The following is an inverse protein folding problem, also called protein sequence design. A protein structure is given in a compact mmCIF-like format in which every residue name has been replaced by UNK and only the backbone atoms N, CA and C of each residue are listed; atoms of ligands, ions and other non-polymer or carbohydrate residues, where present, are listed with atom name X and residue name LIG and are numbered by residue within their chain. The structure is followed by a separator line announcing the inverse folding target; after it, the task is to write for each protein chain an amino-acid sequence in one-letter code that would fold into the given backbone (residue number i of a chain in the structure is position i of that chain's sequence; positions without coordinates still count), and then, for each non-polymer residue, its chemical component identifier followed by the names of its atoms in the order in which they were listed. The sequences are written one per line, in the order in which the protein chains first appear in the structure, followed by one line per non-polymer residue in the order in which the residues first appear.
data_IF_215993532925
#
_entry.id   IF_215993532925
#
_cell.length_a   1.000
_cell.length_b   1.000
_cell.length_c   1.000
_cell.angle_alpha   90.00
_cell.angle_beta   90.00
_cell.angle_gamma   90.00
#
_symmetry.space_group_name_H-M   'P 1'
#
loop_
_entity.id
_entity.type
_entity.pdbx_description
1 polymer ?
#
# COMPACT_ATOMS: atom_id res chain seq x y z
N UNK A 1 -50.98 -57.33 44.81
CA UNK A 1 -51.14 -56.54 44.31
C UNK A 1 -50.01 -55.49 44.46
N UNK A 2 -49.43 -55.58 45.78
CA UNK A 2 -47.83 -54.82 45.94
C UNK A 2 -46.77 -54.43 45.32
N UNK A 3 -46.57 -55.76 44.90
CA UNK A 3 -45.72 -56.13 44.21
C UNK A 3 -45.48 -55.80 42.75
N UNK A 4 -46.66 -55.64 42.24
CA UNK A 4 -47.06 -55.26 40.88
C UNK A 4 -47.12 -53.75 40.52
N UNK A 5 -47.26 -53.06 41.77
CA UNK A 5 -47.53 -51.73 41.61
C UNK A 5 -45.70 -51.12 41.94
N UNK A 6 -44.79 -51.70 42.57
CA UNK A 6 -43.44 -51.52 42.82
C UNK A 6 -42.74 -52.46 41.05
N UNK A 7 -43.34 -53.17 40.70
CA UNK A 7 -42.22 -52.95 39.88
C UNK A 7 -42.84 -52.24 38.62
N UNK A 8 -43.96 -51.68 38.33
CA UNK A 8 -44.87 -50.90 37.28
C UNK A 8 -44.40 -48.90 38.35
N UNK A 9 -44.01 -49.49 39.11
CA UNK A 9 -43.11 -47.64 40.14
C UNK A 9 -41.69 -47.81 39.56
N UNK A 10 -40.98 -48.97 39.46
CA UNK A 10 -39.86 -49.00 39.22
C UNK A 10 -39.54 -48.69 37.58
N UNK A 11 -40.36 -49.35 36.65
CA UNK A 11 -40.37 -48.89 35.48
C UNK A 11 -40.44 -47.40 34.63
N UNK A 12 -41.84 -46.87 35.15
CA UNK A 12 -41.99 -45.52 34.97
C UNK A 12 -40.69 -44.80 35.66
N UNK A 13 -39.78 -45.30 36.47
CA UNK A 13 -39.01 -44.35 37.19
C UNK A 13 -37.78 -44.26 35.86
N UNK A 14 -37.18 -45.93 35.46
CA UNK A 14 -36.48 -45.87 34.34
C UNK A 14 -36.35 -45.16 33.12
N UNK A 15 -37.71 -45.34 32.90
CA UNK A 15 -38.63 -44.49 31.77
C UNK A 15 -38.21 -42.97 31.92
N UNK A 16 -38.68 -42.16 33.08
CA UNK A 16 -38.38 -40.71 33.52
C UNK A 16 -36.75 -40.05 33.43
N UNK A 17 -35.99 -41.23 34.17
CA UNK A 17 -34.60 -41.00 33.63
C UNK A 17 -33.67 -40.82 32.47
N UNK A 18 -34.53 -41.80 31.41
CA UNK A 18 -34.25 -41.86 29.81
C UNK A 18 -34.79 -40.54 29.30
N UNK A 19 -36.03 -40.19 29.30
CA UNK A 19 -36.57 -39.17 28.54
C UNK A 19 -35.27 -37.88 29.59
N UNK A 20 -35.14 -37.56 30.50
CA UNK A 20 -34.71 -36.85 31.03
C UNK A 20 -32.71 -36.93 30.50
N UNK A 21 -32.17 -37.84 30.56
CA UNK A 21 -31.27 -38.12 29.74
C UNK A 21 -31.03 -37.92 28.53
N UNK A 22 -31.78 -37.94 27.64
CA UNK A 22 -32.50 -37.72 26.78
C UNK A 22 -32.28 -35.94 26.18
N UNK A 23 -33.25 -35.77 27.10
CA UNK A 23 -33.45 -34.48 27.37
C UNK A 23 -32.79 -33.32 27.29
N UNK A 24 -31.75 -33.64 28.20
CA UNK A 24 -30.03 -33.31 28.68
C UNK A 24 -29.26 -33.33 27.29
N UNK A 25 -29.20 -34.54 26.48
CA UNK A 25 -28.20 -34.32 25.34
C UNK A 25 -28.55 -33.71 24.48
N UNK A 26 -29.97 -33.82 23.99
CA UNK A 26 -30.49 -32.77 23.13
C UNK A 26 -30.18 -31.24 23.29
N UNK A 27 -30.26 -31.17 24.38
CA UNK A 27 -30.11 -29.65 25.03
C UNK A 27 -28.51 -29.39 24.60
N UNK A 28 -27.44 -29.86 24.65
CA UNK A 28 -26.05 -29.64 24.56
C UNK A 28 -25.74 -30.17 22.93
N UNK A 29 -26.58 -30.85 22.25
CA UNK A 29 -26.83 -31.02 21.08
C UNK A 29 -27.28 -29.52 20.50
N UNK A 30 -28.25 -29.20 21.17
CA UNK A 30 -28.99 -27.67 20.65
C UNK A 30 -27.64 -26.91 21.39
N UNK A 31 -27.41 -26.92 21.92
CA UNK A 31 -26.03 -25.35 22.55
C UNK A 31 -24.91 -25.98 21.63
N UNK A 32 -24.40 -26.95 21.61
CA UNK A 32 -23.39 -26.95 20.30
C UNK A 32 -23.74 -26.23 18.91
N UNK A 33 -24.81 -26.27 18.47
CA UNK A 33 -25.53 -25.43 17.57
C UNK A 33 -25.38 -24.12 17.82
N UNK A 34 -25.32 -23.41 18.92
CA UNK A 34 -25.40 -21.89 19.09
C UNK A 34 -23.51 -21.41 19.03
N UNK A 35 -23.07 -21.92 18.21
CA UNK A 35 -21.83 -21.68 17.22
C UNK A 35 -22.56 -20.78 16.57
N UNK A 36 -22.63 -19.48 16.72
CA UNK A 36 -22.93 -18.36 15.64
C UNK A 36 -22.02 -18.73 14.27
N UNK A 37 -23.68 -19.19 13.32
CA UNK A 37 -23.10 -19.40 11.93
C UNK A 37 -23.43 -17.26 11.63
N UNK A 38 -21.84 -17.35 10.41
CA UNK A 38 -22.11 -16.02 10.44
C UNK A 38 -23.12 -15.63 9.38
N UNK A 39 -24.09 -14.80 9.75
CA UNK A 39 -25.07 -14.49 8.65
C UNK A 39 -24.72 -14.19 7.33
N UNK A 40 -25.77 -14.64 6.48
CA UNK A 40 -25.14 -15.25 5.13
C UNK A 40 -24.51 -13.81 4.61
N UNK A 41 -25.04 -12.62 4.88
CA UNK A 41 -24.08 -11.59 4.28
C UNK A 41 -22.41 -11.38 4.70
N UNK A 42 -22.14 -11.78 5.80
CA UNK A 42 -20.55 -11.51 5.81
C UNK A 42 -19.65 -12.61 5.40
N UNK A 43 -20.39 -14.24 5.03
CA UNK A 43 -19.72 -14.49 4.15
C UNK A 43 -19.58 -14.48 2.57
N UNK A 44 -20.58 -13.42 2.21
CA UNK A 44 -20.84 -12.55 1.06
C UNK A 44 -19.51 -11.65 1.01
N UNK A 45 -19.14 -10.75 2.25
CA UNK A 45 -18.39 -9.63 2.33
C UNK A 45 -17.61 -9.81 2.45
N UNK A 46 -16.77 -10.83 3.39
CA UNK A 46 -15.58 -11.17 4.15
C UNK A 46 -14.79 -12.22 2.36
N UNK A 47 -15.13 -12.77 1.68
CA UNK A 47 -14.79 -13.38 0.86
C UNK A 47 -14.35 -12.62 -0.18
N UNK A 48 -13.48 -12.88 -0.74
CA UNK A 48 -12.07 -11.86 -1.83
C UNK A 48 -12.81 -12.52 -2.77
N UNK A 49 -13.47 -11.99 -3.37
CA UNK A 49 -14.45 -11.81 -4.79
C UNK A 49 -14.33 -10.91 -5.72
N UNK A 50 -13.83 -11.57 -7.16
CA UNK A 50 -13.68 -10.08 -8.21
C UNK A 50 -14.87 -9.22 -8.32
N UNK A 51 -16.37 -9.66 -7.56
CA UNK A 51 -17.07 -8.67 -7.89
C UNK A 51 -17.31 -7.30 -6.13
N UNK A 52 -16.54 -8.02 -5.55
CA UNK A 52 -16.59 -7.11 -4.33
C UNK A 52 -15.39 -6.50 -4.45
N UNK A 53 -13.97 -6.97 -5.19
CA UNK A 53 -12.73 -5.98 -5.81
C UNK A 53 -13.22 -4.75 -6.99
N UNK A 54 -14.38 -5.38 -7.70
CA UNK A 54 -15.53 -4.70 -8.14
C UNK A 54 -15.95 -3.39 -7.83
N UNK A 55 -16.85 -3.51 -6.51
CA UNK A 55 -17.64 -3.42 -6.56
C UNK A 55 -16.66 -1.76 -5.75
N UNK A 56 -15.88 -1.95 -4.49
CA UNK A 56 -15.24 -1.25 -3.36
C UNK A 56 -13.98 -0.36 -4.83
N UNK A 57 -13.57 -1.30 -5.90
CA UNK A 57 -12.82 0.32 -6.61
C UNK A 57 -13.56 1.17 -7.64
N UNK A 58 -14.89 0.17 -8.15
CA UNK A 58 -15.60 1.26 -8.88
C UNK A 58 -16.75 2.32 -8.02
N UNK A 59 -16.59 2.29 -6.64
CA UNK A 59 -17.17 2.99 -5.79
C UNK A 59 -15.85 4.11 -5.62
N UNK A 60 -14.95 3.32 -5.07
CA UNK A 60 -13.91 4.67 -5.16
C UNK A 60 -13.42 5.81 -6.01
N UNK A 61 -14.05 5.35 -7.16
CA UNK A 61 -13.57 5.74 -8.18
C UNK A 61 -14.66 7.16 -9.09
N UNK A 62 -16.11 6.76 -8.96
CA UNK A 62 -17.07 7.14 -8.51
C UNK A 62 -16.88 8.42 -7.96
N UNK A 63 -16.65 8.17 -6.92
CA UNK A 63 -16.46 9.37 -5.73
C UNK A 63 -15.04 10.54 -6.08
N UNK A 64 -14.02 9.54 -6.35
CA UNK A 64 -12.83 10.51 -7.09
C UNK A 64 -12.81 11.41 -8.19
N UNK A 65 -13.90 10.86 -9.34
CA UNK A 65 -14.21 11.45 -10.34
C UNK A 65 -15.19 12.69 -10.11
N UNK A 66 -15.96 12.83 -9.27
CA UNK A 66 -17.06 14.00 -9.03
C UNK A 66 -16.70 14.44 -7.63
N UNK A 67 -15.43 14.56 -7.36
CA UNK A 67 -14.67 15.37 -6.18
C UNK A 67 -15.48 17.34 -6.46
N UNK A 68 -15.27 18.04 -5.80
CA UNK A 68 -15.57 19.29 -5.80
C UNK A 68 -14.64 20.20 -4.78
N UNK A 69 -13.27 20.87 -5.21
CA UNK A 69 -13.70 21.51 -6.79
C UNK A 69 -13.28 20.86 -7.69
N UNK A 70 -13.42 20.71 -8.97
CA UNK A 70 -12.64 19.42 -9.88
C UNK A 70 -11.25 18.99 -9.64
N UNK A 71 -10.99 18.19 -10.05
CA UNK A 71 -9.16 17.36 -9.89
C UNK A 71 -8.64 17.24 -11.17
N UNK A 72 -7.13 17.99 -11.40
CA UNK A 72 -6.75 18.19 -12.63
C UNK A 72 -5.44 16.69 -12.37
N UNK A 73 -5.46 16.26 -11.44
CA UNK A 73 -4.30 15.00 -10.82
C UNK A 73 -4.42 13.50 -10.39
N UNK A 74 -5.95 13.36 -10.40
CA UNK A 74 -6.99 12.44 -9.36
C UNK A 74 -6.44 11.01 -10.53
N UNK A 75 -5.68 10.33 -9.85
CA UNK A 75 -5.23 9.30 -10.04
C UNK A 75 -6.24 8.02 -10.06
N UNK A 76 -6.84 7.19 -11.19
CA UNK A 76 -7.76 6.07 -11.25
C UNK A 76 -7.24 4.56 -10.39
N UNK A 77 -7.72 4.40 -9.32
CA UNK A 77 -7.46 3.56 -7.93
C UNK A 77 -7.40 2.03 -9.38
N UNK A 78 -6.87 1.11 -8.45
CA UNK A 78 -7.32 -0.40 -9.16
C UNK A 78 -7.09 -0.79 -7.90
N UNK A 79 -7.53 -2.31 -8.00
CA UNK A 79 -7.28 -3.41 -6.66
C UNK A 79 -5.60 -4.05 -6.87
N UNK A 80 -5.36 -3.92 -5.88
CA UNK A 80 -4.59 -4.58 -5.51
C UNK A 80 -4.38 -5.98 -4.69
N UNK A 81 -3.80 -6.88 -4.80
CA UNK A 81 -4.20 -8.16 -4.00
C UNK A 81 -2.92 -8.03 -2.59
N UNK A 82 -1.86 -7.94 -2.70
CA UNK A 82 -1.00 -7.51 -1.28
C UNK A 82 -1.39 -6.36 -0.82
N UNK A 83 -1.93 -5.50 -1.48
CA UNK A 83 -2.34 -4.86 -0.45
C UNK A 83 -4.30 -4.99 0.07
N UNK A 84 -4.58 -5.80 -0.25
CA UNK A 84 -5.92 -6.65 0.38
C UNK A 84 -5.42 -7.60 1.15
N UNK A 85 -4.51 -8.51 0.82
CA UNK A 85 -3.50 -9.40 2.06
C UNK A 85 -3.34 -8.74 3.44
N UNK A 86 -2.94 -7.29 3.36
CA UNK A 86 -2.33 -6.71 4.40
C UNK A 86 -3.72 -6.02 5.11
N UNK A 87 -4.32 -5.37 4.63
CA UNK A 87 -5.54 -4.69 5.20
C UNK A 87 -6.17 -6.03 6.03
N UNK A 88 -6.58 -7.13 5.08
CA UNK A 88 -7.07 -8.42 5.48
C UNK A 88 -6.22 -8.56 7.24
N UNK A 89 -4.94 -8.93 6.39
CA UNK A 89 -3.93 -9.45 8.06
C UNK A 89 -4.09 -8.87 9.17
N UNK A 90 -4.68 -7.12 9.00
CA UNK A 90 -5.04 -5.87 9.82
C UNK A 90 -6.13 -6.28 10.95
N UNK A 91 -7.23 -6.20 9.35
CA UNK A 91 -8.54 -6.30 10.23
C UNK A 91 -8.80 -8.16 10.68
N UNK A 92 -8.27 -8.88 10.69
CA UNK A 92 -8.19 -10.08 11.70
C UNK A 92 -7.72 -10.36 12.55
N UNK A 93 -6.39 -8.98 13.22
CA UNK A 93 -6.35 -8.48 14.76
C UNK A 93 -7.11 -8.31 15.38
N UNK A 94 -8.70 -7.56 14.84
CA UNK A 94 -9.70 -7.67 15.82
C UNK A 94 -8.96 -5.90 16.99
N UNK A 95 -8.31 -5.17 16.45
CA UNK A 95 -7.58 -4.37 17.38
C UNK A 95 -8.61 -3.22 17.34
N UNK A 96 -9.46 -3.12 16.84
CA UNK A 96 -10.17 -2.07 16.54
C UNK A 96 -9.58 -0.15 16.35
N UNK A 97 -8.49 -0.67 16.00
CA UNK A 97 -7.29 0.77 15.75
C UNK A 97 -6.28 0.85 14.38
N UNK A 98 -6.10 2.33 14.21
CA UNK A 98 -4.81 2.41 12.77
C UNK A 98 -3.74 1.46 13.31
N UNK A 99 -3.39 0.66 12.05
CA UNK A 99 -1.77 -0.08 12.03
C UNK A 99 -1.04 0.21 12.18
N UNK A 100 -0.07 -0.05 12.99
CA UNK A 100 1.29 0.75 12.71
C UNK A 100 1.98 0.64 11.30
N UNK A 101 2.97 1.47 11.12
CA UNK A 101 3.21 1.76 9.63
C UNK A 101 3.94 0.36 8.85
N UNK A 102 4.51 -0.40 9.76
CA UNK A 102 4.97 -1.50 9.20
C UNK A 102 4.13 -2.54 9.07
N UNK A 103 3.27 -2.82 9.42
CA UNK A 103 1.74 -3.46 9.21
C UNK A 103 0.91 -3.03 8.07
N UNK A 104 1.21 -1.82 7.45
CA UNK A 104 0.47 -1.25 6.55
C UNK A 104 1.48 -0.86 5.01
N UNK A 105 3.00 -1.32 5.39
CA UNK A 105 4.33 -0.84 4.37
C UNK A 105 3.72 -2.08 3.22
N UNK A 106 3.52 -1.90 2.48
CA UNK A 106 3.54 -3.24 1.08
C UNK A 106 4.47 -2.77 -0.19
N UNK A 107 5.29 -3.79 -0.28
CA UNK A 107 6.66 -3.83 -1.17
C UNK A 107 7.39 -2.79 -1.25
N UNK A 108 7.73 -2.56 0.33
CA UNK A 108 8.69 -1.48 0.33
C UNK A 108 8.05 -0.02 0.87
N UNK A 109 6.78 0.39 0.45
CA UNK A 109 6.22 1.63 0.18
C UNK A 109 4.97 1.67 1.31
N UNK A 110 5.16 2.50 1.89
CA UNK A 110 4.35 2.89 3.14
C UNK A 110 2.68 3.02 2.62
N UNK A 111 1.73 3.02 3.27
CA UNK A 111 0.40 2.63 2.70
C UNK A 111 -0.38 3.16 3.66
N UNK A 112 -1.18 4.14 3.30
CA UNK A 112 -2.58 4.78 4.49
C UNK A 112 -3.49 3.93 5.01
N UNK A 113 -4.01 4.54 5.85
CA UNK A 113 -5.63 3.16 6.26
C UNK A 113 -6.67 3.91 6.34
N UNK A 114 -7.65 3.34 5.90
CA UNK A 114 -9.08 3.68 6.65
C UNK A 114 -9.97 2.50 7.21
N UNK A 115 -10.13 2.77 8.68
CA UNK A 115 -11.25 1.79 9.33
C UNK A 115 -12.37 1.90 9.68
N UNK A 116 -13.36 1.02 9.92
CA UNK A 116 -14.58 1.29 9.89
C UNK A 116 -15.22 0.21 10.72
N UNK A 117 -15.98 0.81 11.92
CA UNK A 117 -16.74 -0.44 12.86
C UNK A 117 -18.42 -0.94 12.61
N UNK A 118 -19.04 -2.25 13.27
CA UNK A 118 -20.25 -1.90 13.11
C UNK A 118 -20.48 -3.06 13.77
N UNK A 119 -22.21 -3.02 14.36
CA UNK A 119 -22.30 -4.53 14.84
C UNK A 119 -23.14 -4.99 14.34
N UNK A 120 -22.81 -5.46 12.81
CA UNK A 120 -24.17 -5.77 11.95
C UNK A 120 -23.35 -5.65 10.18
N UNK A 121 -23.47 -6.84 9.82
CA UNK A 121 -22.67 -6.61 8.39
C UNK A 121 -23.75 -5.38 7.56
N UNK A 122 -22.40 -4.73 7.10
CA UNK A 122 -22.11 -4.00 6.24
C UNK A 122 -21.77 -3.56 4.76
N UNK A 123 -22.42 -3.21 3.77
CA UNK A 123 -21.86 -3.39 2.17
C UNK A 123 -20.59 -2.37 2.22
N UNK A 124 -19.50 -2.85 1.50
CA UNK A 124 -18.62 -2.14 0.81
C UNK A 124 -18.71 -0.61 0.48
N UNK A 125 -19.66 -0.10 -0.25
CA UNK A 125 -20.21 0.40 -0.92
C UNK A 125 -20.57 1.74 0.26
N UNK A 126 -21.32 1.12 1.34
CA UNK A 126 -22.24 1.93 2.43
C UNK A 126 -20.74 2.87 3.36
N UNK A 127 -19.94 1.68 3.61
CA UNK A 127 -18.70 1.84 4.43
C UNK A 127 -17.77 2.85 3.65
N UNK A 128 -17.75 3.03 2.39
CA UNK A 128 -16.75 3.54 1.57
C UNK A 128 -17.72 5.03 1.77
N UNK A 129 -18.71 4.99 2.04
CA UNK A 129 -19.65 6.19 1.65
C UNK A 129 -19.13 6.80 3.12
N UNK A 130 -19.54 6.37 3.95
CA UNK A 130 -19.32 6.91 5.37
C UNK A 130 -17.99 7.27 5.88
N UNK A 131 -16.83 6.69 4.87
CA UNK A 131 -15.96 7.28 4.86
C UNK A 131 -15.49 8.96 4.13
N UNK A 132 -16.20 9.00 3.02
CA UNK A 132 -16.53 10.04 1.95
C UNK A 132 -17.30 11.19 2.52
N UNK A 133 -18.65 10.70 3.66
CA UNK A 133 -19.39 11.56 3.80
C UNK A 133 -18.69 12.86 4.90
N UNK A 134 -17.42 12.69 5.53
CA UNK A 134 -16.93 13.11 6.46
C UNK A 134 -16.25 14.96 5.57
N UNK A 135 -16.73 14.60 4.23
CA UNK A 135 -16.80 15.97 3.10
C UNK A 135 -17.33 16.69 4.23
N UNK A 136 -18.29 16.64 5.26
CA UNK A 136 -18.92 17.77 5.58
C UNK A 136 -18.20 18.49 6.50
N UNK A 137 -17.08 18.11 6.74
CA UNK A 137 -15.90 18.12 7.93
C UNK A 137 -15.08 19.13 7.37
N UNK A 138 -14.67 19.04 5.90
CA UNK A 138 -13.36 19.13 5.36
C UNK A 138 -14.21 20.61 4.28
N UNK A 139 -13.55 21.78 3.97
CA UNK A 139 -12.99 22.51 2.87
C UNK A 139 -12.23 22.48 2.24
N UNK A 140 -12.01 22.63 1.10
CA UNK A 140 -10.68 22.52 0.18
C UNK A 140 -9.77 23.98 0.24
N UNK A 141 -8.78 23.35 0.64
CA UNK A 141 -7.70 24.60 0.97
C UNK A 141 -7.54 25.40 2.18
N UNK A 142 -8.66 25.06 3.53
CA UNK A 142 -8.68 24.92 4.55
C UNK A 142 -8.35 24.02 5.73
N UNK A 143 -9.09 22.69 4.74
CA UNK A 143 -8.85 21.69 5.93
C UNK A 143 -10.02 21.79 6.59
N UNK A 144 -10.15 21.48 7.86
CA UNK A 144 -11.40 20.71 8.77
C UNK A 144 -11.84 22.20 9.37
N UNK A 145 -13.01 22.10 8.98
CA UNK A 145 -14.43 23.00 9.34
C UNK A 145 -15.11 22.66 10.45
N UNK A 146 -14.63 21.65 11.44
CA UNK A 146 -14.73 21.15 12.74
C UNK A 146 -13.94 21.16 13.67
N UNK A 147 -13.59 21.24 14.42
CA UNK A 147 -12.71 20.80 15.56
C UNK A 147 -12.74 19.66 16.09
N UNK A 148 -13.84 18.78 16.31
CA UNK A 148 -14.26 17.69 16.96
C UNK A 148 -14.56 16.48 15.52
N UNK A 149 -14.54 16.84 14.80
CA UNK A 149 -14.49 15.88 13.36
C UNK A 149 -13.29 16.05 12.53
N UNK A 150 -12.96 14.35 12.68
CA UNK A 150 -11.86 13.91 11.67
C UNK A 150 -12.42 13.94 10.46
N UNK A 151 -11.56 14.73 9.43
CA UNK A 151 -12.31 14.27 7.43
C UNK A 151 -10.96 13.14 7.25
N UNK A 152 -10.26 12.98 8.07
CA UNK A 152 -8.91 12.42 7.38
C UNK A 152 -9.18 10.93 6.44
N UNK A 153 -10.46 10.39 6.84
CA UNK A 153 -11.16 9.05 6.33
C UNK A 153 -11.46 9.76 4.20
N UNK A 154 -12.36 11.03 4.48
CA UNK A 154 -12.72 11.55 3.23
C UNK A 154 -11.39 12.10 2.69
N UNK A 155 -10.34 13.01 3.03
CA UNK A 155 -8.96 12.97 2.32
C UNK A 155 -8.11 11.84 1.54
N UNK A 156 -8.25 10.91 2.74
CA UNK A 156 -7.70 9.62 2.23
C UNK A 156 -8.31 9.22 0.81
N UNK A 157 -9.80 9.08 0.69
CA UNK A 157 -10.81 8.58 -0.24
C UNK A 157 -10.32 9.13 -1.52
N UNK A 158 -10.08 10.79 -1.31
CA UNK A 158 -9.59 11.65 -2.85
C UNK A 158 -8.55 11.34 -2.41
N UNK A 159 -7.23 10.97 -2.14
CA UNK A 159 -5.94 11.50 -2.11
C UNK A 159 -5.59 11.18 -3.62
N UNK A 160 -5.06 12.03 -4.34
CA UNK A 160 -4.89 12.07 -5.72
C UNK A 160 -3.78 10.67 -5.71
N UNK A 161 -2.83 11.24 -5.34
CA UNK A 161 -1.94 9.87 -5.26
C UNK A 161 -2.02 8.48 -5.05
N UNK A 162 -2.96 8.26 -4.70
CA UNK A 162 -3.38 6.90 -3.75
C UNK A 162 -3.73 6.07 -4.72
N UNK A 163 -3.66 5.19 -5.69
CA UNK A 163 -4.08 4.86 -6.97
C UNK A 163 -3.92 3.37 -6.99
N UNK A 164 -3.28 2.24 -5.69
CA UNK A 164 -3.42 1.14 -5.37
C UNK A 164 -4.48 0.92 -4.33
N UNK A 165 -5.00 0.16 -4.23
CA UNK A 165 -6.02 -0.08 -3.04
C UNK A 165 -6.56 -1.72 -2.46
N UNK A 166 -6.74 -1.65 -1.98
CA UNK A 166 -6.72 -2.86 -0.93
C UNK A 166 -7.57 -3.39 0.19
N UNK A 167 -8.52 -3.60 0.45
CA UNK A 167 -9.16 -4.05 2.15
C UNK A 167 -9.83 -5.28 2.24
N UNK A 168 -10.21 -5.40 3.68
CA UNK A 168 -10.69 -6.82 4.45
C UNK A 168 -11.15 -6.63 5.59
N UNK A 169 -12.19 -6.90 6.03
CA UNK A 169 -13.10 -7.12 6.81
C UNK A 169 -13.21 -8.62 7.82
N UNK A 170 -13.06 -8.40 8.91
CA UNK A 170 -12.68 -9.71 9.80
C UNK A 170 -14.22 -9.51 11.06
N UNK A 171 -14.73 -10.57 11.00
CA UNK A 171 -15.60 -10.96 12.54
C UNK A 171 -15.59 -11.17 13.61
N UNK A 172 -15.41 -9.89 14.49
CA UNK A 172 -14.24 -10.11 15.45
C UNK A 172 -15.54 -10.19 17.03
N UNK A 173 -16.24 -11.56 17.48
CA UNK A 173 -17.07 -12.03 18.16
C UNK A 173 -17.09 -11.48 19.56
N UNK A 174 -16.32 -10.74 20.37
CA UNK A 174 -15.73 -10.55 21.85
C UNK A 174 -15.69 -8.81 21.96
N UNK A 175 -16.20 -8.56 20.38
CA UNK A 175 -15.50 -6.42 20.62
C UNK A 175 -17.64 -6.36 20.38
N UNK A 176 -17.73 -5.24 21.10
CA UNK A 176 -19.12 -4.44 21.04
C UNK A 176 -19.28 -4.08 19.54
N UNK A 177 -18.74 -4.14 18.85
CA UNK A 177 -18.81 -3.91 17.00
C UNK A 177 -17.97 -4.93 16.62
N UNK A 178 -19.04 -6.36 16.08
CA UNK A 178 -18.28 -7.45 15.80
C UNK A 178 -17.61 -7.11 14.56
N UNK A 179 -18.01 -6.37 13.68
CA UNK A 179 -17.61 -6.24 12.09
C UNK A 179 -16.48 -5.04 12.16
N UNK A 180 -15.12 -5.31 12.03
CA UNK A 180 -14.15 -4.26 11.92
C UNK A 180 -13.53 -4.79 10.36
N UNK A 181 -13.75 -3.24 9.57
CA UNK A 181 -13.20 -3.38 8.29
C UNK A 181 -12.31 -2.14 7.92
N UNK A 182 -11.17 -2.85 7.18
CA UNK A 182 -9.87 -1.83 6.90
C UNK A 182 -9.70 -1.70 4.86
N UNK A 183 -9.42 -0.70 4.84
CA UNK A 183 -9.02 -0.29 3.71
C UNK A 183 -7.58 0.27 3.51
N UNK A 184 -6.51 -0.50 2.84
CA UNK A 184 -4.98 -0.08 2.81
C UNK A 184 -4.90 1.04 1.54
N UNK A 185 -4.10 2.02 1.47
CA UNK A 185 -3.97 3.10 0.39
C UNK A 185 -2.75 3.02 0.20
N UNK A 186 -2.05 2.57 -0.99
CA UNK A 186 -0.49 2.80 -1.63
C UNK A 186 -0.79 3.42 -2.67
N UNK A 187 0.06 5.03 -2.55
CA UNK A 187 1.27 5.19 -1.36
C UNK A 187 0.08 5.81 -0.35
N UNK A 188 0.51 5.88 0.24
CA UNK A 188 -0.28 6.61 1.13
C UNK A 188 -0.68 8.33 0.94
N UNK A 189 -1.77 8.53 1.27
CA UNK A 189 -2.06 9.89 1.51
C UNK A 189 -1.73 10.67 2.48
N UNK A 190 -3.02 11.89 2.92
CA UNK A 190 -3.03 12.39 4.57
C UNK A 190 -1.42 13.30 4.81
N UNK A 191 -0.57 13.32 3.74
CA UNK A 191 0.50 13.84 3.98
C UNK A 191 -0.05 15.88 4.57
N UNK A 192 0.40 15.71 5.89
CA UNK A 192 0.39 16.58 6.87
C UNK A 192 0.47 18.12 5.92
N UNK A 193 1.45 18.50 5.06
CA UNK A 193 1.31 19.93 4.67
C UNK A 193 0.15 20.08 3.44
N UNK A 194 0.05 18.74 3.07
CA UNK A 194 -0.74 18.84 2.01
C UNK A 194 -2.29 18.16 2.39
N UNK A 195 -2.70 18.12 3.59
CA UNK A 195 -4.12 17.78 4.50
C UNK A 195 -4.93 18.40 3.33
N UNK A 196 -5.08 19.65 3.51
CA UNK A 196 -5.96 20.51 3.17
C UNK A 196 -5.99 20.47 1.49
N UNK A 197 -5.39 19.68 1.11
CA UNK A 197 -5.59 20.07 -0.72
C UNK A 197 -5.38 18.81 -0.65
N UNK A 198 -5.91 17.68 -0.37
CA UNK A 198 -5.85 15.82 -1.25
C UNK A 198 -5.38 15.74 -2.61
N UNK A 199 -5.72 16.71 -3.59
CA UNK A 199 -5.70 16.97 -5.39
C UNK A 199 -5.29 18.29 -5.30
N UNK A 200 -4.75 18.16 -6.82
CA UNK A 200 -4.42 19.75 -7.43
C UNK A 200 -6.13 19.87 -7.78
N UNK A 201 -6.48 21.25 -7.60
CA UNK A 201 -7.76 21.54 -7.87
C UNK A 201 -7.72 22.27 -9.51
N UNK A 202 -8.47 21.66 -10.78
CA UNK A 202 -8.68 22.18 -12.13
C UNK A 202 -9.40 21.21 -12.72
N UNK A 203 -9.37 21.52 -14.34
CA UNK A 203 -10.04 20.81 -15.15
C UNK A 203 -10.00 19.33 -14.58
N UNK A 204 -10.50 18.15 -14.63
CA UNK A 204 -10.59 16.53 -14.98
C UNK A 204 -9.57 16.61 -16.01
N UNK A 205 -8.87 15.50 -15.13
CA UNK A 205 -7.58 15.11 -16.19
C UNK A 205 -6.73 16.19 -16.71
N UNK A 206 -6.46 17.61 -16.22
CA UNK A 206 -5.93 18.69 -16.71
C UNK A 206 -4.29 18.18 -16.64
N UNK A 207 -4.10 17.63 -15.90
CA UNK A 207 -2.38 17.21 -15.54
C UNK A 207 -2.12 15.88 -16.50
N UNK A 208 -3.09 15.02 -17.15
CA UNK A 208 -2.77 14.24 -17.70
C UNK A 208 -4.11 14.16 -19.06
N UNK A 209 -3.59 14.65 -19.91
CA UNK A 209 -4.83 14.98 -21.32
C UNK A 209 -4.70 13.81 -21.69
N UNK A 210 -3.60 13.00 -22.07
CA UNK A 210 -3.49 11.31 -23.17
C UNK A 210 -3.76 10.58 -22.05
N UNK A 211 -3.61 10.54 -21.12
CA UNK A 211 -4.11 9.15 -20.37
C UNK A 211 -5.14 9.69 -19.38
N UNK A 212 -6.00 9.98 -19.33
CA UNK A 212 -7.35 10.35 -18.90
C UNK A 212 -8.96 9.11 -19.35
N UNK A 213 -9.19 8.12 -18.08
CA UNK A 213 -10.52 7.75 -18.19
C UNK A 213 -11.24 8.29 -17.28
N UNK A 214 -12.75 8.59 -17.73
CA UNK A 214 -13.56 9.37 -17.01
C UNK A 214 -13.16 10.48 -16.02
N UNK A 215 -12.39 11.24 -16.41
CA UNK A 215 -12.32 12.60 -15.44
C UNK A 215 -11.12 11.44 -14.38
N UNK A 216 -10.63 10.59 -14.50
CA UNK A 216 -9.34 9.92 -13.97
C UNK A 216 -8.23 9.45 -14.72
N UNK A 217 -6.95 10.82 -13.85
CA UNK A 217 -5.64 10.18 -14.92
C UNK A 217 -5.34 8.35 -14.40
N UNK A 218 -4.60 7.98 -15.83
CA UNK A 218 -4.21 6.65 -15.37
C UNK A 218 -2.88 5.92 -15.84
N UNK A 219 -2.16 7.20 -15.90
CA UNK A 219 -0.51 7.30 -15.75
C UNK A 219 0.08 7.33 -14.48
N UNK A 220 0.14 6.71 -13.32
CA UNK A 220 0.77 6.69 -12.17
C UNK A 220 2.24 6.78 -11.92
N UNK A 221 3.22 7.39 -11.01
CA UNK A 221 4.38 7.30 -11.25
C UNK A 221 4.52 6.11 -10.30
N UNK A 222 4.87 5.07 -10.93
CA UNK A 222 5.51 3.73 -9.96
C UNK A 222 6.86 3.90 -9.24
N UNK A 223 7.51 4.94 -9.27
CA UNK A 223 8.69 5.66 -8.45
C UNK A 223 8.59 6.25 -7.17
N UNK A 224 9.08 6.65 -6.35
CA UNK A 224 8.64 7.16 -5.41
C UNK A 224 10.26 7.54 -4.77
N UNK A 225 10.11 8.86 -4.83
CA UNK A 225 11.43 9.85 -3.70
C UNK A 225 11.91 9.14 -2.76
N UNK A 226 13.67 9.10 -2.50
CA UNK A 226 13.91 8.32 -1.33
C UNK A 226 13.64 9.59 0.08
N UNK A 227 13.45 10.98 -0.29
CA UNK A 227 13.83 11.72 0.31
C UNK A 227 13.03 12.94 0.11
N UNK A 228 12.62 13.95 0.54
CA UNK A 228 11.61 15.30 0.79
C UNK A 228 12.25 16.36 -0.57
N UNK A 229 13.42 16.42 -0.60
CA UNK A 229 14.04 17.26 -1.32
C UNK A 229 14.29 16.99 -3.01
N UNK A 230 13.50 15.55 -3.43
CA UNK A 230 14.00 14.96 -4.41
C UNK A 230 13.79 16.16 -5.88
N UNK A 231 12.60 17.07 -5.65
CA UNK A 231 12.45 18.24 -6.77
C UNK A 231 13.73 19.06 -6.85
N UNK A 232 13.66 19.70 -5.29
CA UNK A 232 14.75 20.78 -5.50
C UNK A 232 16.10 20.45 -6.11
N UNK A 233 16.29 19.10 -5.63
CA UNK A 233 18.03 18.37 -5.99
C UNK A 233 17.71 18.20 -7.51
N UNK A 234 16.56 17.81 -8.24
CA UNK A 234 16.67 17.37 -9.74
C UNK A 234 16.44 18.85 -10.73
N UNK A 235 16.16 19.93 -9.47
CA UNK A 235 16.03 21.50 -9.92
C UNK A 235 17.17 22.09 -10.23
N UNK A 236 18.21 21.48 -8.90
CA UNK A 236 19.89 22.26 -8.59
C UNK A 236 20.27 21.47 -9.94
N UNK A 237 20.55 19.91 -9.94
CA UNK A 237 21.24 19.25 -10.37
C UNK A 237 20.96 18.11 -11.73
N UNK A 238 20.19 17.89 -11.95
CA UNK A 238 19.13 17.62 -12.86
C UNK A 238 19.02 15.94 -12.68
N UNK A 239 18.74 15.42 -13.83
CA UNK A 239 18.53 14.17 -13.15
C UNK A 239 20.22 13.04 -13.88
N UNK A 240 20.80 13.41 -14.04
CA UNK A 240 22.27 13.15 -14.55
C UNK A 240 23.25 12.94 -13.26
N UNK A 241 23.15 13.64 -12.31
CA UNK A 241 24.35 13.21 -11.47
C UNK A 241 24.13 13.15 -10.04
N UNK A 242 22.43 12.64 -9.98
CA UNK A 242 21.92 12.06 -8.39
C UNK A 242 22.27 10.92 -8.04
N UNK A 243 23.04 10.07 -8.72
CA UNK A 243 23.92 8.54 -8.56
C UNK A 243 25.51 9.23 -7.82
N UNK A 244 25.86 10.26 -7.77
CA UNK A 244 27.21 10.69 -7.02
C UNK A 244 27.10 11.35 -5.73
N UNK A 245 25.46 11.49 -5.47
CA UNK A 245 25.40 12.49 -4.27
C UNK A 245 24.85 11.60 -3.03
N UNK A 246 24.27 10.52 -3.32
CA UNK A 246 23.55 9.25 -2.12
C UNK A 246 24.43 8.43 -1.72
N UNK A 247 25.59 8.81 -1.58
CA UNK A 247 26.64 7.92 -0.90
C UNK A 247 26.14 7.92 0.86
N UNK A 248 25.96 6.94 1.46
CA UNK A 248 25.72 7.31 2.73
C UNK A 248 26.98 7.83 3.81
N UNK A 249 27.22 8.66 3.63
CA UNK A 249 28.10 9.57 4.26
C UNK A 249 28.34 9.93 5.60
N UNK A 250 27.65 8.57 6.62
CA UNK A 250 27.15 9.28 8.02
C UNK A 250 26.60 7.60 8.67
N UNK A 251 27.85 7.16 8.70
CA UNK A 251 27.68 5.14 8.74
C UNK A 251 28.97 4.57 9.12
N UNK A 252 29.70 5.31 9.89
CA UNK A 252 30.59 4.61 10.28
C UNK A 252 31.05 3.57 11.72
N UNK A 253 30.63 2.59 10.56
CA UNK A 253 30.77 1.40 11.62
C UNK A 253 32.49 1.30 11.52
N UNK A 254 33.50 1.00 11.87
CA UNK A 254 34.55 0.36 11.62
C UNK A 254 34.30 -0.90 12.38
N UNK A 255 34.49 -1.99 11.56
CA UNK A 255 35.21 -3.19 12.22
C UNK A 255 36.20 -3.91 11.54
N UNK A 256 36.86 -3.74 12.62
CA UNK A 256 38.59 -4.29 12.38
C UNK A 256 38.82 -5.39 11.90
N UNK A 257 39.56 -5.91 10.59
CA UNK A 257 40.19 -6.89 10.41
C UNK A 257 41.83 -6.52 9.79
N UNK A 258 42.40 -7.20 11.08
CA UNK A 258 43.54 -6.89 11.45
C UNK A 258 44.61 -8.34 10.37
N UNK A 259 45.08 -7.49 9.63
CA UNK A 259 46.36 -8.40 8.76
C UNK A 259 47.60 -7.92 8.63
N UNK A 260 48.21 -7.90 9.64
CA UNK A 260 49.47 -7.69 9.34
C UNK A 260 50.14 -8.23 8.64
N UNK A 261 51.36 -8.54 7.73
CA UNK A 261 52.96 -8.41 7.57
C UNK A 261 53.36 -7.52 5.91
N UNK A 262 54.69 -7.51 6.39
CA UNK A 262 55.19 -7.06 5.16
C UNK A 262 55.38 -5.33 4.48
N UNK A 263 56.12 -4.91 5.61
CA UNK A 263 56.25 -3.19 5.52
C UNK A 263 56.88 -2.22 4.22
N UNK A 264 56.45 -1.37 4.07
CA UNK A 264 56.65 -0.34 3.66
C UNK A 264 55.97 0.71 3.28
N UNK A 265 55.80 2.21 3.91
CA UNK A 265 54.60 3.19 3.75
C UNK A 265 54.85 3.44 2.50
N UNK A 266 53.68 3.78 1.36
CA UNK A 266 53.47 4.04 0.76
C UNK A 266 52.72 5.32 0.69
N UNK A 267 53.01 6.55 0.12
CA UNK A 267 52.72 7.93 0.29
C UNK A 267 50.90 8.00 -0.19
N UNK A 268 50.05 8.85 0.15
CA UNK A 268 48.34 8.96 0.73
C UNK A 268 47.93 9.25 -0.73
N UNK A 269 48.81 8.74 -1.82
CA UNK A 269 48.29 8.98 -3.83
C UNK A 269 48.53 8.10 -4.19
N UNK A 270 48.62 6.64 -3.76
CA UNK A 270 48.55 5.70 -4.62
C UNK A 270 47.24 4.84 -3.98
N UNK A 271 46.50 4.60 -5.26
CA UNK A 271 45.48 3.74 -5.65
C UNK A 271 45.94 2.68 -6.49
N UNK A 272 45.45 1.57 -6.50
CA UNK A 272 45.59 0.84 -7.86
C UNK A 272 44.15 0.17 -7.92
N UNK A 273 43.41 0.29 -9.35
CA UNK A 273 42.47 -0.36 -9.68
C UNK A 273 42.86 -0.86 -11.51
N UNK A 274 42.51 -2.27 -11.41
CA UNK A 274 42.12 -2.84 -12.56
C UNK A 274 40.91 -2.11 -13.70
N UNK A 275 41.29 -2.29 -15.08
CA UNK A 275 42.13 -2.17 -15.77
C UNK A 275 41.91 -1.42 -17.21
N UNK A 276 43.30 -0.45 -17.93
CA UNK A 276 42.88 -0.36 -19.10
C UNK A 276 42.53 1.31 -19.53
N UNK A 277 43.05 2.29 -18.50
CA UNK A 277 42.77 3.56 -18.75
C UNK A 277 44.24 4.22 -17.89
N UNK A 278 44.75 4.76 -18.74
CA UNK A 278 46.14 5.71 -17.94
C UNK A 278 46.28 7.09 -17.41
N UNK A 279 46.56 7.41 -16.63
CA UNK A 279 46.91 8.53 -15.45
C UNK A 279 47.43 9.92 -15.46
N UNK A 280 48.50 9.92 -16.93
CA UNK A 280 49.43 10.84 -15.92
C UNK A 280 49.44 11.83 -17.46
N UNK A 281 48.43 13.11 -17.60
CA UNK A 281 48.84 14.61 -17.90
C UNK A 281 49.85 15.52 -16.97
N UNK A 282 49.30 16.68 -16.51
CA UNK A 282 48.39 16.58 -15.01
C UNK A 282 47.19 15.38 -14.75
N UNK A 283 46.37 15.13 -15.32
CA UNK A 283 45.93 14.04 -15.73
C UNK A 283 45.70 13.60 -17.23
N UNK A 284 45.55 12.11 -17.23
CA UNK A 284 45.58 11.38 -18.93
C UNK A 284 44.19 11.17 -19.15
N UNK A 285 44.29 9.65 -20.44
CA UNK A 285 43.34 9.50 -21.05
C UNK A 285 43.57 7.98 -21.41
N UNK A 286 42.37 6.93 -21.36
CA UNK A 286 41.55 5.88 -21.89
C UNK A 286 42.37 4.81 -22.65
N UNK A 287 41.77 3.69 -22.35
CA UNK A 287 42.08 2.25 -23.03
C UNK A 287 43.61 1.16 -22.61
N UNK A 288 43.49 -0.07 -23.52
CA UNK A 288 42.35 -1.22 -23.59
C UNK A 288 42.56 -2.37 -23.21
N UNK A 289 41.37 -3.01 -24.09
CA UNK A 289 41.31 -4.94 -23.32
C UNK A 289 41.97 -5.80 -23.27
N UNK A 290 42.23 -6.77 -22.28
CA UNK A 290 41.88 -8.39 -22.51
C UNK A 290 41.74 -9.48 -21.49
N UNK A 291 40.98 -10.44 -22.03
CA UNK A 291 40.10 -10.77 -20.95
C UNK A 291 40.79 -12.07 -19.80
N UNK A 292 40.60 -12.43 -18.29
CA UNK A 292 40.54 -13.26 -17.83
C UNK A 292 38.64 -14.05 -17.17
N UNK A 293 38.51 -14.78 -17.10
CA UNK A 293 36.87 -15.36 -17.04
C UNK A 293 36.60 -16.14 -15.73
N UNK A 294 35.73 -15.57 -14.91
CA UNK A 294 35.47 -16.41 -13.46
C UNK A 294 33.52 -16.51 -13.45
N UNK A 295 33.07 -17.58 -13.54
CA UNK A 295 31.59 -17.67 -13.43
C UNK A 295 31.59 -17.95 -11.73
N UNK A 296 30.14 -16.65 -11.39
CA UNK A 296 30.02 -17.27 -9.92
C UNK A 296 28.96 -16.26 -9.50
N UNK A 297 27.45 -17.08 -10.13
CA UNK A 297 26.42 -16.45 -10.07
C UNK A 297 25.92 -16.04 -8.39
N UNK A 298 25.40 -14.86 -8.12
CA UNK A 298 24.28 -14.45 -7.85
C UNK A 298 23.92 -13.06 -7.49
N UNK A 299 23.32 -12.11 -8.35
CA UNK A 299 21.93 -11.31 -8.36
C UNK A 299 22.51 -10.23 -7.42
N UNK A 300 22.90 -9.23 -7.65
CA UNK A 300 22.30 -7.41 -7.61
C UNK A 300 21.67 -6.89 -8.67
N UNK A 301 20.25 -6.65 -9.04
CA UNK A 301 19.38 -5.82 -9.55
C UNK A 301 18.99 -4.96 -9.19
N UNK A 302 20.13 -3.48 -9.22
CA UNK A 302 19.26 -2.28 -9.09
C UNK A 302 19.60 -1.32 -10.47
N UNK A 303 18.74 -1.74 -11.16
CA UNK A 303 18.69 -0.63 -12.41
C UNK A 303 18.27 0.63 -12.35
N UNK A 304 18.88 1.40 -12.03
CA UNK A 304 18.81 3.00 -12.94
C UNK A 304 17.51 3.66 -12.88
N UNK A 305 17.46 4.94 -12.50
CA UNK A 305 16.38 5.58 -13.34
C UNK A 305 16.11 6.12 -14.67
N UNK A 306 15.26 5.79 -15.16
CA UNK A 306 14.67 6.58 -16.33
C UNK A 306 13.26 7.34 -16.53
N UNK A 307 12.86 8.22 -16.92
CA UNK A 307 11.57 8.74 -16.90
C UNK A 307 11.05 9.07 -15.57
N UNK A 308 11.44 10.24 -14.77
CA UNK A 308 11.00 11.30 -14.29
C UNK A 308 9.71 11.69 -14.82
N UNK A 309 8.28 11.48 -14.31
CA UNK A 309 7.20 12.42 -14.99
C UNK A 309 7.12 13.31 -15.60
N UNK A 310 7.57 13.36 -16.88
CA UNK A 310 7.10 14.73 -17.01
C UNK A 310 6.48 14.23 -19.18
N UNK A 311 5.38 15.16 -19.32
CA UNK A 311 4.46 15.04 -20.23
C UNK A 311 5.43 14.56 -21.81
N UNK A 312 4.82 13.33 -22.65
CA UNK A 312 5.47 13.57 -23.92
C UNK A 312 5.43 14.53 -24.66
N UNK A 313 6.75 15.41 -25.01
CA UNK A 313 6.71 16.79 -26.11
C UNK A 313 7.12 16.09 -27.38
N UNK A 314 5.66 15.89 -28.15
CA UNK A 314 6.24 15.21 -29.35
C UNK A 314 6.88 16.29 -30.58
N UNK A 315 8.02 16.33 -30.36
CA UNK A 315 8.64 16.83 -31.38
C UNK A 315 8.81 16.18 -32.88
N UNK A 316 8.18 16.93 -33.97
CA UNK A 316 8.27 16.47 -35.19
C UNK A 316 9.86 17.12 -35.66
N UNK A 317 10.16 15.61 -35.97
CA UNK A 317 12.00 16.57 -36.97
C UNK A 317 11.13 16.36 -38.00
N UNK A 318 10.84 17.67 -38.94
CA UNK A 318 11.00 18.71 -39.93
C UNK A 318 12.32 18.68 -40.54
N UNK A 319 12.70 18.94 -41.84
CA UNK A 319 13.96 19.14 -42.24
C UNK A 319 15.65 18.25 -42.48
N UNK A 320 16.14 17.84 -43.21
CA UNK A 320 17.03 17.10 -43.25
C UNK A 320 18.47 18.02 -43.80
N UNK A 321 18.96 18.48 -42.62
CA UNK A 321 20.49 19.16 -42.61
C UNK A 321 20.89 19.44 -41.23
N UNK A 322 22.13 18.87 -40.75
CA UNK A 322 23.42 18.27 -41.56
C UNK A 322 24.14 17.22 -40.50
N UNK A 323 24.14 16.44 -41.73
CA UNK A 323 25.09 15.37 -41.12
C UNK A 323 26.72 15.76 -41.59
N UNK A 324 27.37 15.64 -40.16
CA UNK A 324 29.26 15.86 -40.73
C UNK A 324 29.81 15.79 -39.69
N UNK A 325 29.86 15.02 -38.67
CA UNK A 325 31.71 15.32 -38.03
C UNK A 325 31.69 14.32 -36.52
N UNK A 326 31.03 13.22 -37.09
CA UNK A 326 31.37 12.01 -35.49
C UNK A 326 31.84 10.80 -36.31
N UNK A 327 33.08 10.39 -37.40
CA UNK A 327 33.79 9.40 -37.19
C UNK A 327 35.39 10.24 -37.41
N UNK A 328 36.10 9.89 -36.40
CA UNK A 328 37.72 9.55 -36.74
C UNK A 328 37.55 9.46 -35.02
#
# INVERSE_FOLDING_TARGET
MERYRRAKDSDQMFLEMHLLAIFVCLAVMLHQSVGQRPALGFTALSRSTADNHKVIVDKFNDLRSNVSPAASNMLKMEWDPDVAASAQKWANKCQNTISPDEESTVRGVHCGETIAQSSRPVSWSAVIQHWYDRVKYFKYGVGGTDKNESFNTYTQVVWYNSYQIGCGVAYCPNDQFNFFYVCHYCPAGNIVEDLARPYKAGPKCGDCPDACENGLCTNPCRFHDTGSDCSTLKDLFGCTDMDRHLSPSLGTRVTEFSSQRGGELLPPWLLIVNNNSFIIGPALTFSSFTLWYLQGTNSCHIMTASDSCAQPFSLRMNDSSTLDSFFQ
#
